data_IF_270984193869
#
_entry.id   IF_270984193869
#
_cell.length_a   1.000
_cell.length_b   1.000
_cell.length_c   1.000
_cell.angle_alpha   90.00
_cell.angle_beta   90.00
_cell.angle_gamma   90.00
#
_symmetry.space_group_name_H-M   'P 1'
#
loop_
_entity.id
_entity.type
_entity.pdbx_description
1 polymer ?
#
# COMPACT_ATOMS: atom_id res chain seq x y z
N UNK A 1 21.64 -16.06 2.99
CA UNK A 1 22.63 -15.02 3.44
C UNK A 1 23.00 -14.01 3.86
N UNK A 2 22.12 -13.12 3.88
CA UNK A 2 22.01 -11.99 5.35
C UNK A 2 21.94 -12.55 6.29
N UNK A 3 20.99 -13.59 6.81
CA UNK A 3 20.67 -14.11 7.70
C UNK A 3 21.70 -15.05 8.35
N UNK A 4 22.90 -15.88 7.58
CA UNK A 4 23.72 -16.03 8.23
C UNK A 4 25.10 -15.55 8.21
N UNK A 5 24.98 -14.39 8.25
CA UNK A 5 26.08 -13.60 8.30
C UNK A 5 25.58 -12.82 9.84
N UNK A 6 24.74 -13.35 10.53
CA UNK A 6 23.89 -12.77 12.06
C UNK A 6 23.71 -11.27 11.44
N UNK A 7 23.13 -10.88 10.49
CA UNK A 7 22.27 -9.51 10.26
C UNK A 7 20.72 -9.95 10.43
N UNK A 8 20.20 -8.79 11.02
CA UNK A 8 18.72 -8.90 11.17
C UNK A 8 18.17 -8.27 9.87
N UNK A 9 17.30 -8.86 9.40
CA UNK A 9 17.00 -8.52 7.85
C UNK A 9 15.55 -7.69 8.03
N UNK A 10 15.29 -6.31 7.57
CA UNK A 10 13.65 -5.64 7.63
C UNK A 10 13.71 -5.52 6.04
N UNK A 11 12.73 -6.17 5.40
CA UNK A 11 12.18 -5.75 4.09
C UNK A 11 10.97 -4.67 4.18
N UNK A 12 11.48 -3.70 3.39
CA UNK A 12 10.53 -2.30 3.62
C UNK A 12 10.17 -2.17 2.00
N UNK A 13 9.38 -3.11 1.32
CA UNK A 13 8.44 -2.52 -0.08
C UNK A 13 7.82 -1.14 -0.22
N UNK A 14 8.49 -0.56 -1.13
CA UNK A 14 7.73 0.87 -1.61
C UNK A 14 7.27 1.04 -2.81
N UNK A 15 6.62 1.97 -3.09
CA UNK A 15 6.25 2.04 -4.50
C UNK A 15 6.48 3.59 -4.92
N UNK A 16 7.51 3.78 -6.13
CA UNK A 16 7.88 4.80 -6.66
C UNK A 16 6.71 5.12 -8.02
N UNK A 17 6.11 6.47 -7.89
CA UNK A 17 5.61 6.41 -9.31
C UNK A 17 6.61 6.85 -10.45
N UNK A 18 5.93 6.46 -11.57
CA UNK A 18 6.85 7.43 -13.00
C UNK A 18 5.42 7.64 -13.57
N UNK A 19 5.95 9.09 -13.30
CA UNK A 19 4.83 10.15 -13.71
C UNK A 19 5.22 10.77 -15.08
N UNK A 20 4.80 10.74 -16.07
CA UNK A 20 5.82 11.56 -17.32
C UNK A 20 5.58 12.87 -17.41
N UNK A 21 6.46 13.41 -17.97
CA UNK A 21 5.88 15.18 -18.07
C UNK A 21 5.31 15.37 -19.23
N UNK A 22 4.25 15.92 -19.21
CA UNK A 22 2.97 16.35 -20.18
C UNK A 22 2.14 14.88 -19.95
N UNK A 23 1.92 14.16 -19.46
CA UNK A 23 1.20 12.65 -18.71
C UNK A 23 -0.36 13.06 -19.28
N UNK A 24 -1.11 13.94 -19.01
CA UNK A 24 -2.52 14.13 -19.59
C UNK A 24 -3.64 13.39 -18.59
N UNK A 25 -3.08 13.14 -17.41
CA UNK A 25 -3.50 12.83 -16.08
C UNK A 25 -3.88 14.22 -15.82
N UNK A 26 -4.85 14.52 -14.72
CA UNK A 26 -5.52 15.17 -14.15
C UNK A 26 -5.09 15.30 -12.83
N UNK A 27 -4.42 16.33 -12.53
CA UNK A 27 -3.54 16.08 -11.38
C UNK A 27 -4.81 16.50 -9.87
N UNK A 28 -5.12 15.36 -8.95
CA UNK A 28 -6.38 15.19 -7.91
C UNK A 28 -5.70 16.71 -6.75
N UNK A 29 -4.80 16.34 -6.59
CA UNK A 29 -4.88 17.88 -5.47
C UNK A 29 -5.03 19.16 -6.04
N UNK A 30 -4.51 19.43 -7.49
CA UNK A 30 -4.71 20.96 -7.82
C UNK A 30 -5.72 21.00 -9.12
N UNK A 31 -6.64 20.09 -9.81
CA UNK A 31 -7.15 19.74 -11.04
C UNK A 31 -6.32 20.62 -12.23
N UNK A 32 -4.72 20.29 -11.80
CA UNK A 32 -3.86 20.88 -13.07
C UNK A 32 -4.42 19.98 -14.42
N UNK A 33 -4.40 19.95 -15.70
CA UNK A 33 -4.32 19.18 -16.53
C UNK A 33 -2.96 17.87 -16.35
N UNK A 34 -2.07 18.59 -16.02
CA UNK A 34 -0.74 17.23 -15.38
C UNK A 34 -1.00 16.81 -14.20
N UNK A 35 -0.25 15.89 -13.55
CA UNK A 35 -0.15 15.53 -12.78
C UNK A 35 1.83 16.13 -12.91
N UNK A 36 2.36 16.22 -11.71
CA UNK A 36 3.26 16.98 -11.51
C UNK A 36 4.66 15.76 -11.76
N UNK A 37 5.83 15.53 -12.48
CA UNK A 37 6.88 14.17 -12.03
C UNK A 37 7.35 14.58 -11.17
N UNK A 38 6.73 14.15 -9.89
CA UNK A 38 7.11 13.91 -8.05
C UNK A 38 6.49 12.61 -7.59
N UNK A 39 8.01 11.07 -7.86
CA UNK A 39 7.73 9.93 -8.11
C UNK A 39 6.96 9.48 -6.44
N UNK A 40 7.43 10.60 -5.36
CA UNK A 40 6.67 10.15 -4.00
C UNK A 40 4.73 9.27 -3.99
N UNK A 41 4.95 8.09 -3.37
CA UNK A 41 3.80 7.58 -2.91
C UNK A 41 2.57 7.93 -1.73
N UNK A 42 3.37 9.27 -1.05
CA UNK A 42 2.44 9.94 -0.50
C UNK A 42 1.52 10.86 -1.30
N UNK A 43 1.67 11.13 -2.71
CA UNK A 43 0.63 11.67 -3.44
C UNK A 43 -0.85 11.15 -3.92
N UNK A 44 -0.56 9.45 -4.00
CA UNK A 44 -1.54 8.74 -3.89
C UNK A 44 -2.43 9.11 -3.72
N UNK A 45 -3.87 9.45 -4.06
CA UNK A 45 -5.33 9.72 -3.59
C UNK A 45 -6.09 9.45 -4.32
N UNK A 46 -7.70 9.87 -4.15
CA UNK A 46 -8.74 9.77 -4.73
C UNK A 46 -8.56 10.32 -5.95
N UNK A 47 -9.39 10.03 -6.51
CA UNK A 47 -9.81 10.95 -7.67
C UNK A 47 -9.70 12.54 -7.99
N UNK A 48 -10.55 12.96 -6.80
CA UNK A 48 -9.72 14.02 -6.21
C UNK A 48 -9.16 14.04 -4.85
N UNK A 49 -8.61 15.08 -4.50
CA UNK A 49 -7.82 14.99 -2.86
C UNK A 49 -9.07 14.98 -2.02
N UNK A 50 -8.87 14.62 -1.14
CA UNK A 50 -9.77 15.24 0.67
C UNK A 50 -9.91 17.11 0.54
N UNK A 51 -10.84 17.49 0.32
CA UNK A 51 -10.50 19.30 0.81
C UNK A 51 -10.91 19.51 -0.87
N UNK A 52 -10.76 18.91 -2.06
CA UNK A 52 -10.63 19.44 -3.34
C UNK A 52 -12.53 19.55 -3.43
N UNK A 53 -13.01 20.58 -4.64
CA UNK A 53 -14.52 20.41 -5.03
C UNK A 53 -14.51 19.19 -6.06
N UNK A 54 -15.67 18.37 -5.87
CA UNK A 54 -16.15 17.50 -5.85
C UNK A 54 -15.66 15.91 -5.54
N UNK A 55 -14.48 15.98 -4.43
CA UNK A 55 -13.94 15.06 -3.66
C UNK A 55 -15.30 13.75 -3.63
N UNK A 56 -14.71 13.03 -3.48
CA UNK A 56 -15.49 11.68 -2.53
C UNK A 56 -15.19 11.44 -1.26
N UNK A 57 -14.39 12.20 -0.80
CA UNK A 57 -14.06 11.64 0.39
C UNK A 57 -14.99 12.39 1.37
N UNK A 58 -15.34 11.31 2.42
CA UNK A 58 -16.44 11.14 3.52
C UNK A 58 -17.55 10.16 2.66
N UNK A 59 -17.70 9.84 1.47
CA UNK A 59 -18.67 9.71 1.10
C UNK A 59 -18.14 8.10 0.74
N UNK A 60 -19.32 7.00 0.05
CA UNK A 60 -19.24 6.00 -0.72
C UNK A 60 -18.24 5.51 -1.69
N UNK A 61 -17.94 6.74 -2.43
CA UNK A 61 -17.07 6.71 -3.66
C UNK A 61 -15.40 6.68 -3.13
N UNK A 62 -15.25 7.33 -1.78
CA UNK A 62 -13.94 7.34 -1.30
C UNK A 62 -13.63 5.86 -1.11
N UNK A 63 -14.87 4.63 -0.27
CA UNK A 63 -14.73 3.39 -0.03
C UNK A 63 -14.07 3.09 -1.04
N UNK A 64 -14.77 2.64 -2.37
CA UNK A 64 -14.80 2.39 -3.22
C UNK A 64 -13.30 2.35 -3.94
N UNK A 65 -12.83 3.86 -4.03
CA UNK A 65 -11.65 3.86 -4.87
C UNK A 65 -10.48 3.43 -4.02
N UNK A 66 -10.39 3.40 -2.23
CA UNK A 66 -9.42 2.69 -1.69
C UNK A 66 -9.64 1.50 -2.09
N UNK A 67 -10.58 0.77 -1.73
CA UNK A 67 -10.81 -0.60 -2.27
C UNK A 67 -9.83 -1.50 -3.43
N UNK A 68 -10.42 -0.52 -4.32
CA UNK A 68 -10.12 -0.88 -5.76
C UNK A 68 -8.24 -0.36 -5.89
N UNK A 69 -7.72 0.44 -5.22
CA UNK A 69 -6.14 0.50 -5.02
C UNK A 69 -6.05 -1.09 -4.32
N UNK A 70 -6.46 -1.51 -3.05
CA UNK A 70 -5.97 -2.29 -2.46
C UNK A 70 -6.50 -3.70 -3.14
N UNK A 71 -7.60 -4.27 -4.00
CA UNK A 71 -7.66 -4.77 -4.67
C UNK A 71 -8.27 -5.85 -4.01
N UNK A 72 -8.50 -7.57 -4.84
CA UNK A 72 -8.83 -8.51 -3.65
C UNK A 72 -8.26 -10.01 -3.80
N UNK A 73 -7.11 -9.59 -4.15
CA UNK A 73 -5.94 -10.85 -3.93
C UNK A 73 -5.95 -11.30 -2.74
N UNK A 74 -5.42 -12.21 -2.44
CA UNK A 74 -5.23 -12.74 -1.36
C UNK A 74 -4.34 -14.02 -1.17
N UNK A 75 -3.62 -13.90 0.30
CA UNK A 75 -2.31 -15.11 0.23
C UNK A 75 -2.36 -16.04 0.07
N UNK A 76 -3.58 -17.04 -0.22
CA UNK A 76 -3.79 -18.15 -1.11
C UNK A 76 -3.75 -18.43 -2.25
N UNK A 77 -3.88 -16.66 -3.02
CA UNK A 77 -3.50 -16.58 -4.50
C UNK A 77 -2.25 -16.88 -4.98
N UNK A 78 -1.18 -16.93 -4.19
CA UNK A 78 0.31 -17.33 -4.12
C UNK A 78 1.03 -18.50 -4.36
N UNK A 79 1.75 -19.54 -4.84
CA UNK A 79 2.15 -20.53 -4.51
C UNK A 79 3.83 -20.33 -4.85
N UNK A 80 4.74 -20.56 -4.10
CA UNK A 80 5.68 -19.98 -3.43
C UNK A 80 6.74 -21.49 -4.51
N UNK A 81 7.47 -21.66 -5.09
CA UNK A 81 8.25 -22.43 -5.38
C UNK A 81 9.95 -22.54 -5.72
N UNK A 82 10.59 -23.20 -4.98
CA UNK A 82 11.63 -22.64 -4.96
C UNK A 82 12.43 -20.97 -4.95
N UNK A 83 12.45 -20.50 -5.77
CA UNK A 83 13.48 -19.06 -5.99
C UNK A 83 12.21 -17.99 -6.88
N UNK A 84 10.35 -18.80 -6.63
CA UNK A 84 9.88 -17.98 -7.22
C UNK A 84 8.54 -17.86 -6.67
N UNK A 85 7.85 -17.26 -7.08
CA UNK A 85 5.87 -17.27 -6.36
C UNK A 85 5.32 -16.70 -7.37
N UNK A 86 4.36 -18.29 -7.38
CA UNK A 86 3.59 -17.30 -8.91
C UNK A 86 2.30 -17.31 -8.31
N UNK A 87 1.50 -16.52 -9.28
CA UNK A 87 0.09 -16.46 -8.98
C UNK A 87 -0.75 -16.80 -10.07
N UNK A 88 -2.13 -17.19 -8.96
CA UNK A 88 -3.04 -17.19 -9.65
C UNK A 88 -4.23 -17.26 -9.45
N UNK A 89 -4.09 -15.72 -8.75
CA UNK A 89 -5.27 -14.82 -8.48
C UNK A 89 -6.54 -13.82 -9.31
N UNK A 90 -6.78 -13.19 -8.87
CA UNK A 90 -7.55 -12.17 -10.41
C UNK A 90 -6.81 -11.56 -10.71
N UNK A 91 -6.91 -11.09 -11.93
CA UNK A 91 -6.45 -10.33 -13.05
C UNK A 91 -6.19 -8.87 -12.43
N UNK A 92 -5.53 -7.99 -11.65
CA UNK A 92 -5.31 -6.94 -11.30
C UNK A 92 -4.07 -6.62 -10.96
N UNK A 93 -3.68 -5.43 -10.83
CA UNK A 93 -2.45 -4.72 -10.37
C UNK A 93 -2.68 -4.09 -9.18
N UNK A 94 -2.34 -4.71 -7.81
CA UNK A 94 -3.26 -4.32 -6.88
C UNK A 94 -2.50 -4.29 -5.96
N UNK A 95 -2.48 -3.26 -4.95
CA UNK A 95 -1.66 -2.63 -3.58
C UNK A 95 -1.20 -4.20 -2.60
N UNK A 96 -2.33 -5.18 -2.28
CA UNK A 96 -2.36 -6.21 -2.12
C UNK A 96 -1.88 -7.50 -2.40
N UNK A 97 -1.61 -7.37 -3.68
CA UNK A 97 -0.91 -8.51 -4.95
C UNK A 97 0.34 -8.32 -4.58
N UNK A 98 0.95 -6.69 -4.44
CA UNK A 98 2.08 -6.28 -4.52
C UNK A 98 2.66 -6.59 -3.70
N UNK A 99 2.21 -6.50 -1.68
CA UNK A 99 2.59 -6.67 -0.57
C UNK A 99 2.64 -8.44 -0.14
N UNK A 100 1.58 -8.71 -0.92
CA UNK A 100 1.44 -10.39 -0.69
C UNK A 100 2.32 -11.09 -1.20
N UNK A 101 2.84 -10.74 -2.84
CA UNK A 101 3.96 -11.25 -3.44
C UNK A 101 5.15 -11.19 -2.84
N UNK A 102 5.25 -10.07 -2.08
CA UNK A 102 6.62 -10.17 -1.26
C UNK A 102 6.96 -10.63 0.25
N UNK A 103 5.78 -11.02 0.95
CA UNK A 103 5.79 -11.75 1.72
C UNK A 103 5.90 -13.11 1.79
N UNK A 104 5.56 -13.71 -0.02
CA UNK A 104 5.57 -14.68 0.30
C UNK A 104 7.04 -15.22 -0.56
N UNK A 105 7.78 -14.09 -1.04
CA UNK A 105 9.40 -14.17 -1.25
C UNK A 105 9.75 -14.36 0.08
N UNK A 106 9.52 -13.40 0.70
CA UNK A 106 10.55 -13.37 2.14
C UNK A 106 10.54 -14.53 2.98
N UNK A 107 9.36 -15.63 2.85
CA UNK A 107 8.84 -16.47 3.60
C UNK A 107 10.07 -17.82 2.95
N UNK A 108 9.89 -17.89 1.21
CA UNK A 108 10.42 -18.66 0.40
C UNK A 108 12.31 -18.59 0.95
N UNK A 109 12.28 -17.10 1.12
CA UNK A 109 14.33 -16.85 1.24
C UNK A 109 14.36 -17.06 2.35
N UNK A 110 13.45 -17.89 3.26
CA UNK A 110 14.25 -18.40 4.85
C UNK A 110 13.52 -17.14 5.71
N UNK A 111 12.57 -16.55 5.47
CA UNK A 111 12.04 -15.14 6.57
C UNK A 111 13.04 -13.91 6.58
N UNK A 112 12.30 -13.21 6.84
CA UNK A 112 12.37 -11.68 7.61
C UNK A 112 12.68 -11.48 9.08
N UNK A 113 13.63 -10.75 9.94
CA UNK A 113 12.92 -10.09 10.93
C UNK A 113 11.37 -9.06 11.30
N UNK A 114 11.61 -8.25 10.23
CA UNK A 114 10.40 -7.48 10.57
C UNK A 114 10.35 -7.22 9.21
N UNK A 115 8.60 -6.49 8.67
CA UNK A 115 8.08 -6.52 7.25
C UNK A 115 7.43 -5.39 7.21
N UNK A 116 7.65 -4.24 6.83
CA UNK A 116 6.68 -3.17 6.42
C UNK A 116 5.86 -3.55 5.39
N UNK A 117 4.49 -3.19 5.79
CA UNK A 117 3.21 -3.45 4.96
C UNK A 117 2.53 -2.27 4.10
N UNK A 118 3.43 -1.03 4.09
CA UNK A 118 3.65 -0.06 3.73
C UNK A 118 4.51 1.10 4.56
N UNK A 119 4.31 2.58 3.64
CA UNK A 119 5.15 3.81 3.76
C UNK A 119 4.89 4.96 3.29
N UNK A 120 4.53 6.06 3.65
CA UNK A 120 4.17 7.33 3.91
C UNK A 120 3.23 7.53 2.72
N UNK A 121 2.15 6.72 2.74
CA UNK A 121 1.03 7.03 1.87
C UNK A 121 -0.28 7.86 2.29
N UNK A 122 0.46 8.80 2.73
CA UNK A 122 0.05 10.17 3.59
C UNK A 122 -1.54 10.69 2.97
N UNK A 123 -1.74 10.50 1.50
CA UNK A 123 -2.69 10.67 0.56
C UNK A 123 -4.07 9.62 0.56
N UNK A 124 -3.40 8.30 0.83
CA UNK A 124 -4.48 6.78 0.96
C UNK A 124 -5.08 7.11 2.73
N UNK A 125 -3.79 7.13 3.59
CA UNK A 125 -4.27 7.07 4.94
C UNK A 125 -5.39 8.00 5.66
N UNK A 126 -5.06 9.32 4.91
CA UNK A 126 -6.06 10.40 5.54
C UNK A 126 -7.19 10.54 4.70
N UNK A 127 -7.73 9.24 3.72
CA UNK A 127 -9.25 9.06 3.47
C UNK A 127 -10.80 8.70 4.31
N UNK A 128 -11.35 9.52 3.80
CA UNK A 128 -12.43 9.41 5.03
C UNK A 128 -13.68 8.74 4.03
N UNK A 129 -14.26 7.67 4.62
CA UNK A 129 -15.55 6.76 4.20
C UNK A 129 -16.70 7.31 4.95
N UNK A 130 -17.70 7.06 4.75
CA UNK A 130 -19.01 7.35 5.31
C UNK A 130 -18.71 7.45 7.12
N UNK A 131 -19.39 8.39 7.50
CA UNK A 131 -19.16 8.68 9.88
C UNK A 131 -18.24 8.74 9.24
N UNK A 132 -17.02 9.34 9.07
CA UNK A 132 -15.48 9.19 9.58
C UNK A 132 -14.74 8.50 9.66
N UNK A 133 -15.05 7.07 9.06
CA UNK A 133 -14.21 6.22 8.63
C UNK A 133 -12.82 6.28 8.24
N UNK A 134 -11.70 5.91 8.44
CA UNK A 134 -10.72 5.34 7.54
C UNK A 134 -10.45 4.09 6.61
N UNK A 135 -11.00 4.37 5.16
CA UNK A 135 -11.05 2.68 5.01
C UNK A 135 -9.72 2.40 4.54
N UNK A 136 -8.46 3.19 4.34
CA UNK A 136 -6.99 2.33 3.89
C UNK A 136 -6.53 2.20 4.97
N UNK A 137 -7.07 2.51 6.63
CA UNK A 137 -6.27 2.02 7.83
C UNK A 137 -7.18 0.57 8.16
N UNK A 138 -8.48 0.04 7.66
CA UNK A 138 -8.77 -1.15 7.41
C UNK A 138 -8.39 -2.22 6.95
N UNK A 139 -8.46 -1.54 5.81
CA UNK A 139 -7.81 -2.66 4.59
C UNK A 139 -6.15 -3.18 4.84
N UNK A 140 -5.16 -2.26 5.33
CA UNK A 140 -4.24 -1.78 6.31
C UNK A 140 -3.52 -3.15 7.22
N UNK A 141 -5.24 -3.06 8.50
CA UNK A 141 -4.93 -3.91 9.26
C UNK A 141 -5.29 -5.29 8.93
N UNK A 142 -6.41 -5.45 7.73
CA UNK A 142 -6.26 -6.97 7.37
C UNK A 142 -5.37 -7.24 6.31
N UNK A 143 -4.75 -6.53 5.57
CA UNK A 143 -3.05 -6.59 4.99
C UNK A 143 -2.39 -7.33 6.02
N UNK A 144 -1.71 -6.70 7.32
CA UNK A 144 -1.34 -7.03 8.31
C UNK A 144 -1.31 -8.40 9.01
N UNK A 145 -2.87 -8.72 8.96
CA UNK A 145 -3.37 -10.11 9.10
C UNK A 145 -3.06 -10.80 8.27
N UNK A 146 -3.28 -10.69 7.04
CA UNK A 146 -2.67 -12.17 6.12
C UNK A 146 -1.01 -11.77 5.75
N UNK A 147 -0.36 -11.02 5.85
CA UNK A 147 0.70 -11.00 5.54
C UNK A 147 1.54 -11.41 7.25
N UNK A 148 0.90 -11.59 8.25
CA UNK A 148 1.69 -12.48 9.49
C UNK A 148 1.10 -13.52 9.43
N UNK A 149 -0.01 -14.28 8.59
CA UNK A 149 -0.20 -15.38 8.43
C UNK A 149 0.60 -16.56 7.79
N UNK A 150 0.97 -15.54 6.75
CA UNK A 150 2.37 -16.25 5.74
C UNK A 150 3.41 -15.96 6.21
N UNK A 151 3.80 -15.05 7.19
CA UNK A 151 5.47 -14.64 7.79
C UNK A 151 5.50 -15.34 8.89
N UNK A 152 4.89 -15.88 9.83
CA UNK A 152 4.71 -16.49 10.87
C UNK A 152 4.65 -15.52 12.30
N UNK A 153 4.39 -15.43 13.41
CA UNK A 153 4.44 -14.85 14.44
C UNK A 153 5.74 -14.18 14.87
N UNK A 154 6.93 -15.12 15.14
CA UNK A 154 7.82 -13.84 15.35
C UNK A 154 7.96 -12.93 14.24
N UNK A 155 7.78 -12.67 13.19
CA UNK A 155 8.19 -11.18 12.14
C UNK A 155 7.24 -10.37 12.62
N UNK A 156 8.06 -8.90 12.70
CA UNK A 156 7.47 -8.29 13.34
C UNK A 156 6.65 -7.41 12.21
N UNK A 157 5.48 -6.95 12.15
CA UNK A 157 4.88 -6.22 10.88
C UNK A 157 4.14 -4.71 11.14
N UNK A 158 5.43 -3.82 10.60
CA UNK A 158 4.94 -2.35 10.33
C UNK A 158 4.06 -1.63 9.83
N UNK A 159 4.21 -0.60 9.76
CA UNK A 159 4.05 0.48 8.47
C UNK A 159 4.89 1.52 8.97
N UNK A 160 5.60 2.21 7.95
CA UNK A 160 6.33 3.08 7.71
C UNK A 160 5.60 4.04 8.08
N UNK A 161 5.29 4.76 8.58
CA UNK A 161 4.68 6.79 8.48
C UNK A 161 5.65 7.48 7.96
N UNK A 162 5.35 7.97 6.89
CA UNK A 162 5.63 10.17 6.68
C UNK A 162 5.72 10.51 8.25
N UNK A 163 6.75 11.37 8.53
CA UNK A 163 6.22 12.77 9.43
C UNK A 163 5.20 13.01 9.95
N UNK A 164 4.41 13.60 9.01
CA UNK A 164 3.30 13.87 8.64
C UNK A 164 2.37 13.68 8.71
N UNK A 165 2.40 12.06 9.04
CA UNK A 165 1.28 10.82 9.38
C UNK A 165 1.07 10.74 10.84
N UNK A 166 1.68 11.78 11.37
CA UNK A 166 1.81 11.40 12.48
C UNK A 166 0.66 12.74 13.34
N UNK A 167 1.19 13.85 12.86
CA UNK A 167 0.60 15.21 13.33
C UNK A 167 -0.40 16.18 12.84
N UNK A 168 -0.39 16.04 11.13
CA UNK A 168 -0.78 16.02 10.28
C UNK A 168 -2.18 15.82 9.56
N UNK A 169 -3.20 14.87 9.60
CA UNK A 169 -4.04 14.53 9.24
C UNK A 169 -5.46 15.33 9.90
N UNK A 170 -5.13 16.07 10.73
CA UNK A 170 -6.31 16.01 11.30
C UNK A 170 -6.23 17.52 11.37
N UNK A 171 -7.12 18.44 10.65
CA UNK A 171 -7.20 19.71 11.46
C UNK A 171 -8.39 20.06 12.33
#
# INVERSE_FOLDING_TARGET
>A
YLRETGLRVVFYPFILMDIQEGNGLADPWTGAANQPSIPWRGRITLSTAPGGHGSPDKGSGAVEQVSAFFGSAKGTDFNPADESVAYSGPNEWSYRRFILHYAHLCAAAGSVDAFCIGSEMRGVTQIRGPNGRYPAVSELCELALEVRSILGADVKIGYAADWSEYFGHHP
#
